data_IF_900647166577
#
_entry.id   IF_900647166577
#
_cell.length_a   1.000
_cell.length_b   1.000
_cell.length_c   1.000
_cell.angle_alpha   90.00
_cell.angle_beta   90.00
_cell.angle_gamma   90.00
#
_symmetry.space_group_name_H-M   'P 1'
#
loop_
_entity.id
_entity.type
_entity.pdbx_description
1 polymer ?
#
# COMPACT_ATOMS: atom_id res chain seq x y z
N UNK A 1 26.40 -18.29 -3.55
CA UNK A 1 26.69 -16.72 -4.51
C UNK A 1 26.37 -15.89 -3.17
N UNK A 2 27.04 -14.83 -2.91
CA UNK A 2 26.58 -14.02 -1.75
C UNK A 2 25.31 -13.00 -1.94
N UNK A 3 24.21 -13.28 -1.19
CA UNK A 3 23.53 -12.55 -1.98
C UNK A 3 23.60 -10.76 -1.21
N UNK A 4 23.75 -10.10 -1.96
CA UNK A 4 24.03 -8.81 -1.20
C UNK A 4 22.33 -7.98 -1.03
N UNK A 5 22.50 -7.11 -0.34
CA UNK A 5 21.42 -6.26 0.70
C UNK A 5 20.56 -5.74 -0.73
N UNK A 6 19.37 -6.06 -0.54
CA UNK A 6 18.30 -5.74 -1.37
C UNK A 6 16.85 -5.51 -1.46
N UNK A 7 15.57 -5.02 -2.23
CA UNK A 7 14.47 -5.01 -1.87
C UNK A 7 14.13 -5.66 -1.13
N UNK A 8 14.33 -6.76 -0.89
CA UNK A 8 13.49 -8.09 -0.63
C UNK A 8 14.35 -8.85 0.38
N UNK A 9 15.57 -8.28 0.91
CA UNK A 9 17.27 -9.18 0.98
C UNK A 9 17.36 -7.86 2.72
N UNK A 10 17.71 -8.60 3.73
CA UNK A 10 18.49 -8.03 5.00
C UNK A 10 19.25 -8.92 5.15
N UNK A 11 20.59 -8.38 5.85
CA UNK A 11 21.44 -8.93 6.86
C UNK A 11 21.23 -8.47 8.40
N UNK A 12 20.82 -9.26 9.27
CA UNK A 12 21.95 -8.62 10.40
C UNK A 12 22.24 -9.57 11.55
N UNK A 13 23.57 -8.96 11.69
CA UNK A 13 24.64 -10.18 13.09
C UNK A 13 23.86 -10.79 14.30
N UNK A 14 22.81 -10.02 14.75
CA UNK A 14 22.18 -9.95 16.04
C UNK A 14 20.72 -9.27 15.58
N UNK A 15 19.79 -9.76 16.51
CA UNK A 15 18.09 -9.71 16.94
C UNK A 15 18.26 -8.32 17.51
N UNK A 16 17.34 -7.69 17.09
CA UNK A 16 16.82 -6.42 17.59
C UNK A 16 15.59 -6.38 17.58
N UNK A 17 14.57 -5.39 18.43
CA UNK A 17 13.08 -5.11 18.00
C UNK A 17 13.08 -4.14 17.04
N UNK A 18 14.25 -3.52 16.61
CA UNK A 18 13.83 -2.16 16.20
C UNK A 18 14.07 -2.63 14.56
N UNK A 19 14.45 -3.98 14.42
CA UNK A 19 14.20 -5.09 12.94
C UNK A 19 12.54 -5.44 12.76
N UNK A 20 11.58 -4.96 13.54
CA UNK A 20 10.33 -4.86 13.10
C UNK A 20 10.17 -3.95 12.42
N UNK A 21 10.79 -2.71 12.28
CA UNK A 21 10.87 -1.64 10.76
C UNK A 21 10.55 -2.55 9.49
N UNK A 22 11.84 -3.43 9.73
CA UNK A 22 12.23 -4.23 8.41
C UNK A 22 10.96 -4.92 8.28
N UNK A 23 10.55 -6.09 8.82
CA UNK A 23 9.69 -6.78 8.73
C UNK A 23 8.14 -6.35 8.59
N UNK A 24 7.94 -5.00 8.85
CA UNK A 24 6.74 -4.68 8.33
C UNK A 24 7.28 -4.18 7.11
N UNK A 25 7.97 -3.44 6.96
CA UNK A 25 8.11 -2.84 5.66
C UNK A 25 8.44 -3.94 4.17
N UNK A 26 8.91 -4.98 4.54
CA UNK A 26 8.61 -6.39 3.95
C UNK A 26 7.38 -6.72 3.70
N UNK A 27 6.53 -6.76 4.43
CA UNK A 27 5.07 -7.55 4.62
C UNK A 27 4.11 -6.05 3.79
N UNK A 28 4.85 -4.75 4.22
CA UNK A 28 3.95 -4.01 2.97
C UNK A 28 4.17 -3.49 1.55
N UNK A 29 5.21 -4.20 0.93
CA UNK A 29 6.55 -4.21 0.01
C UNK A 29 5.59 -5.66 -0.58
N UNK A 30 7.21 -6.44 -1.67
CA UNK A 30 6.91 -7.38 -2.09
C UNK A 30 7.05 -8.56 -1.51
N UNK A 31 6.97 -8.80 -0.20
CA UNK A 31 7.68 -9.39 0.70
C UNK A 31 9.04 -9.16 0.69
N UNK A 32 9.80 -10.58 1.63
CA UNK A 32 11.03 -10.66 1.85
C UNK A 32 11.66 -11.76 2.87
N UNK A 33 13.25 -11.69 2.91
CA UNK A 33 13.83 -11.91 3.66
C UNK A 33 14.89 -11.25 4.59
N UNK A 34 14.77 -11.50 5.82
CA UNK A 34 15.34 -10.61 6.75
C UNK A 34 16.70 -12.14 7.56
N UNK A 35 17.38 -12.12 7.30
CA UNK A 35 18.82 -12.74 7.83
C UNK A 35 19.35 -12.46 9.56
N UNK A 36 19.53 -13.44 9.83
CA UNK A 36 19.95 -13.24 11.41
C UNK A 36 21.21 -13.96 11.92
N UNK A 37 22.08 -13.47 12.20
CA UNK A 37 23.68 -14.21 12.14
C UNK A 37 24.39 -13.86 11.21
N UNK A 38 24.13 -13.19 10.12
CA UNK A 38 25.05 -12.61 9.01
C UNK A 38 25.49 -10.88 9.29
N UNK A 39 26.79 -10.44 8.65
CA UNK A 39 27.14 -9.15 8.66
C UNK A 39 26.99 -8.98 7.27
N UNK A 40 27.24 -7.34 6.91
CA UNK A 40 26.76 -7.19 5.81
C UNK A 40 27.44 -7.67 4.49
N UNK A 41 28.17 -8.43 4.75
CA UNK A 41 29.07 -9.03 3.57
C UNK A 41 28.68 -10.63 3.49
N UNK A 42 27.66 -11.05 4.27
CA UNK A 42 26.57 -12.06 4.31
C UNK A 42 27.60 -13.56 5.10
N UNK A 43 28.86 -13.09 5.94
CA UNK A 43 29.60 -13.87 6.44
C UNK A 43 28.69 -14.44 8.08
N UNK A 44 28.97 -15.84 7.88
CA UNK A 44 28.47 -16.04 9.81
C UNK A 44 29.40 -15.36 10.79
N UNK A 45 28.65 -15.00 12.00
CA UNK A 45 29.20 -14.81 12.97
C UNK A 45 29.03 -15.11 14.31
N UNK A 46 28.34 -16.27 14.36
CA UNK A 46 27.99 -17.80 15.35
C UNK A 46 27.35 -16.60 16.01
N UNK A 47 25.85 -16.75 15.61
CA UNK A 47 24.46 -16.25 16.52
C UNK A 47 24.49 -16.90 17.77
N UNK A 48 24.09 -16.30 18.95
CA UNK A 48 24.23 -16.73 20.36
C UNK A 48 22.90 -16.45 20.51
N UNK A 49 22.12 -17.85 21.45
CA UNK A 49 21.21 -17.93 21.96
C UNK A 49 19.94 -18.44 20.99
N UNK A 50 20.25 -18.98 19.59
CA UNK A 50 19.59 -19.65 18.72
C UNK A 50 18.68 -19.85 19.27
N UNK A 51 18.06 -21.03 19.83
CA UNK A 51 16.65 -21.98 20.57
C UNK A 51 16.08 -20.77 21.29
N UNK A 52 16.17 -19.81 21.85
CA UNK A 52 15.50 -18.90 22.28
C UNK A 52 15.01 -18.26 21.14
N UNK A 53 16.12 -17.59 20.80
CA UNK A 53 15.92 -16.62 19.47
C UNK A 53 14.29 -17.34 18.86
N UNK A 54 14.56 -18.27 18.06
CA UNK A 54 13.68 -19.20 17.31
C UNK A 54 11.88 -19.21 18.08
N UNK A 55 12.05 -19.01 19.48
CA UNK A 55 10.49 -18.81 19.94
C UNK A 55 10.58 -16.93 20.31
N UNK A 56 11.37 -16.53 20.52
CA UNK A 56 11.16 -15.03 20.97
C UNK A 56 10.81 -14.66 19.23
N UNK A 57 11.43 -14.57 18.26
CA UNK A 57 11.14 -13.58 17.08
C UNK A 57 9.88 -13.98 16.43
N UNK A 58 9.11 -14.98 16.49
CA UNK A 58 7.75 -15.22 15.75
C UNK A 58 6.54 -14.84 16.65
N UNK A 59 6.89 -15.22 18.12
CA UNK A 59 6.04 -14.62 19.62
C UNK A 59 6.04 -12.70 19.36
N UNK A 60 7.13 -12.26 19.30
CA UNK A 60 7.32 -10.63 19.08
C UNK A 60 7.25 -10.12 17.82
N UNK A 61 7.56 -10.70 16.46
CA UNK A 61 6.57 -10.25 15.54
C UNK A 61 4.93 -10.18 15.21
N UNK A 62 4.80 -11.57 15.80
CA UNK A 62 2.64 -11.67 16.18
C UNK A 62 2.26 -10.57 16.86
N UNK A 63 2.96 -10.59 18.05
CA UNK A 63 2.34 -9.50 19.20
C UNK A 63 2.32 -8.04 19.12
N UNK A 64 3.76 -7.76 18.09
CA UNK A 64 3.75 -6.36 17.60
C UNK A 64 3.52 -6.11 16.23
N UNK A 65 3.25 -6.93 15.41
CA UNK A 65 2.60 -6.62 14.06
C UNK A 65 1.08 -7.47 13.35
N UNK A 66 1.08 -8.06 14.58
CA UNK A 66 -0.40 -9.00 14.02
C UNK A 66 -0.15 -10.09 13.01
N UNK A 67 0.85 -10.25 12.37
CA UNK A 67 1.56 -11.44 11.46
C UNK A 67 2.48 -12.58 11.72
N UNK A 68 2.47 -13.41 11.15
CA UNK A 68 2.90 -14.94 11.71
C UNK A 68 3.87 -15.00 9.82
N UNK A 69 5.34 -14.69 10.23
CA UNK A 69 5.93 -15.34 8.94
C UNK A 69 6.44 -16.42 9.23
N UNK A 70 6.85 -16.93 8.06
CA UNK A 70 8.13 -18.44 8.39
C UNK A 70 9.42 -17.93 9.01
N UNK A 71 9.74 -18.80 10.15
CA UNK A 71 11.42 -18.16 11.03
C UNK A 71 11.81 -19.84 10.91
N UNK A 72 13.28 -20.12 10.48
CA UNK A 72 13.43 -21.20 10.34
C UNK A 72 15.21 -21.33 10.86
N UNK A 73 15.81 -22.35 11.05
CA UNK A 73 17.09 -22.05 11.57
C UNK A 73 18.04 -22.84 10.11
N UNK A 74 18.35 -21.90 9.41
CA UNK A 74 19.20 -22.46 8.09
C UNK A 74 20.22 -23.01 7.85
N UNK A 75 21.29 -22.56 9.26
CA UNK A 75 22.89 -23.27 9.51
C UNK A 75 22.51 -23.29 11.28
N UNK A 76 23.53 -23.77 11.95
CA UNK A 76 23.75 -23.88 12.93
C UNK A 76 23.66 -22.15 13.50
N UNK A 77 23.82 -21.22 13.29
CA UNK A 77 23.92 -20.17 13.48
C UNK A 77 22.99 -18.74 13.05
N UNK A 78 22.32 -19.36 12.25
CA UNK A 78 21.53 -18.01 11.09
C UNK A 78 20.00 -18.60 11.00
N UNK A 79 19.27 -17.43 11.51
CA UNK A 79 18.00 -17.83 11.67
C UNK A 79 17.49 -17.02 9.94
N UNK A 80 16.04 -17.70 9.09
CA UNK A 80 16.16 -16.67 8.64
C UNK A 80 14.52 -16.68 8.44
N UNK A 81 13.94 -15.40 8.48
CA UNK A 81 12.88 -14.70 8.73
C UNK A 81 12.02 -14.26 7.51
N UNK A 82 11.37 -14.94 7.03
CA UNK A 82 10.06 -15.05 5.42
C UNK A 82 9.64 -14.25 5.45
N UNK A 83 8.95 -13.26 5.14
CA UNK A 83 7.86 -12.17 4.81
C UNK A 83 7.10 -12.28 3.63
N UNK A 84 5.78 -12.79 3.89
CA UNK A 84 5.44 -12.53 2.26
C UNK A 84 4.55 -11.45 2.85
N UNK A 85 4.15 -11.20 0.96
CA UNK A 85 3.08 -9.90 0.89
C UNK A 85 1.93 -9.50 1.78
N UNK A 86 1.58 -8.61 2.64
CA UNK A 86 0.16 -8.71 2.74
C UNK A 86 -0.59 -7.77 1.81
N UNK A 87 -1.61 -8.02 1.85
CA UNK A 87 -3.14 -6.61 1.34
C UNK A 87 -3.44 -5.52 2.08
N UNK A 88 -3.28 -5.79 3.41
CA UNK A 88 -3.48 -4.84 4.40
C UNK A 88 -2.30 -3.92 4.82
N UNK A 89 -2.44 -2.87 5.56
CA UNK A 89 -1.38 -1.97 6.29
C UNK A 89 -1.20 -2.35 7.51
N UNK A 90 0.40 -3.11 7.43
CA UNK A 90 1.26 -3.58 8.80
C UNK A 90 1.83 -2.25 9.05
N UNK A 91 1.79 -2.28 10.44
CA UNK A 91 2.03 -1.15 11.54
C UNK A 91 2.89 -1.35 12.52
N UNK A 92 4.07 -0.88 12.54
CA UNK A 92 4.71 -1.03 14.14
C UNK A 92 4.81 0.41 14.47
N UNK A 93 3.88 0.15 15.73
CA UNK A 93 4.07 1.48 16.61
C UNK A 93 3.74 2.70 16.60
N UNK A 94 2.38 2.29 15.51
CA UNK A 94 1.43 3.20 15.14
C UNK A 94 2.10 4.11 13.43
N UNK A 95 3.09 3.34 13.18
CA UNK A 95 4.12 3.98 11.97
C UNK A 95 3.72 2.95 10.94
N UNK A 96 4.53 3.46 9.93
CA UNK A 96 4.22 2.57 7.96
C UNK A 96 5.36 2.85 7.69
N UNK A 97 6.24 1.72 7.33
CA UNK A 97 7.29 1.73 6.66
C UNK A 97 7.37 0.68 5.17
N UNK A 98 7.96 1.43 4.08
CA UNK A 98 8.40 0.64 2.98
C UNK A 98 9.85 0.29 2.76
N UNK A 99 10.12 -0.24 1.90
CA UNK A 99 11.12 -0.56 1.25
C UNK A 99 11.64 0.44 0.55
N UNK A 100 13.04 0.77 -0.01
CA UNK A 100 12.62 1.80 -1.47
C UNK A 100 14.67 0.90 -1.12
N UNK A 101 14.85 0.15 -2.33
CA UNK A 101 16.22 -0.23 -2.19
C UNK A 101 16.09 -1.04 -1.32
N UNK A 102 17.90 -0.80 -0.42
CA UNK A 102 18.08 -1.11 0.96
C UNK A 102 18.09 -0.50 1.56
N UNK A 103 16.90 0.44 2.06
CA UNK A 103 16.40 1.53 2.91
C UNK A 103 15.04 0.81 3.56
N UNK A 104 15.18 1.29 4.54
CA UNK A 104 13.63 1.07 5.35
C UNK A 104 12.94 2.97 5.62
N UNK A 105 11.98 3.55 4.75
CA UNK A 105 11.57 4.56 4.95
C UNK A 105 10.25 5.04 5.67
N UNK A 106 10.25 5.87 6.45
CA UNK A 106 8.73 5.65 6.98
C UNK A 106 8.22 6.44 6.12
N UNK A 107 6.74 6.54 6.22
CA UNK A 107 5.78 6.69 5.43
C UNK A 107 4.96 8.19 6.61
N UNK A 108 5.05 9.28 5.70
CA UNK A 108 4.38 10.38 6.45
C UNK A 108 3.77 11.24 5.44
N UNK A 109 3.08 12.36 5.84
CA UNK A 109 2.11 13.20 5.07
C UNK A 109 1.46 12.55 3.33
N UNK A 110 1.75 13.03 2.79
CA UNK A 110 0.98 12.70 1.34
C UNK A 110 1.41 10.82 1.26
N UNK A 111 2.57 10.88 1.22
CA UNK A 111 3.07 9.11 0.96
C UNK A 111 2.30 8.36 1.99
N UNK A 112 2.13 8.73 2.99
CA UNK A 112 1.14 7.50 3.85
C UNK A 112 -0.28 7.49 3.53
N UNK A 113 -0.98 8.51 3.45
CA UNK A 113 -2.29 8.98 2.53
C UNK A 113 -2.70 7.90 1.52
N UNK A 114 -1.62 7.93 0.56
CA UNK A 114 -1.55 7.25 -0.84
C UNK A 114 -1.33 6.05 -0.48
N UNK A 115 -0.94 5.70 0.38
CA UNK A 115 -0.36 4.19 0.50
C UNK A 115 -1.52 3.22 1.47
N UNK A 116 -2.40 4.34 2.48
CA UNK A 116 -3.33 3.52 2.80
C UNK A 116 -4.49 3.32 2.41
N UNK A 117 -4.82 4.31 0.96
CA UNK A 117 -5.76 4.72 0.34
C UNK A 117 -5.54 3.10 -0.70
N UNK A 118 -4.26 2.83 -1.04
CA UNK A 118 -3.75 1.70 -2.03
C UNK A 118 -3.98 0.52 -1.66
N UNK A 119 -3.98 0.35 -0.28
CA UNK A 119 -4.07 -0.95 0.89
C UNK A 119 -5.38 -1.47 1.29
N UNK A 120 -6.38 -0.10 0.99
CA UNK A 120 -7.73 -0.28 1.40
C UNK A 120 -8.44 -0.67 0.43
N UNK A 121 -7.56 -1.10 -1.22
CA UNK A 121 -8.48 -1.34 -2.37
C UNK A 121 -9.25 -0.34 -2.86
N UNK A 122 -8.95 0.95 -1.90
CA UNK A 122 -9.86 2.43 -3.22
C UNK A 122 -9.12 3.63 -3.70
N UNK A 123 -8.89 4.18 -4.69
CA UNK A 123 -8.57 4.89 -5.09
C UNK A 123 -9.00 6.34 -4.32
N UNK A 124 -8.66 7.49 -4.49
CA UNK A 124 -9.22 8.51 -4.33
C UNK A 124 -10.34 9.13 -4.64
N UNK A 125 -10.49 8.81 -5.92
CA UNK A 125 -11.23 9.08 -6.71
C UNK A 125 -12.65 7.51 -6.06
N UNK A 126 -12.52 6.64 -5.54
CA UNK A 126 -13.65 5.64 -4.99
C UNK A 126 -14.48 5.88 -3.43
N UNK A 127 -13.93 7.02 -2.97
CA UNK A 127 -13.93 7.37 -1.50
C UNK A 127 -15.54 8.07 -2.21
N UNK A 128 -16.30 7.39 -1.58
CA UNK A 128 -17.94 8.32 -1.64
C UNK A 128 -18.03 9.39 -0.53
N UNK A 129 -18.47 10.82 -1.32
CA UNK A 129 -18.73 11.74 -0.68
C UNK A 129 -20.14 11.94 -0.17
N UNK A 130 -20.17 12.14 0.93
CA UNK A 130 -22.30 12.09 1.56
C UNK A 130 -22.39 13.35 1.77
N UNK A 131 -21.61 14.51 0.97
CA UNK A 131 -22.05 16.27 1.26
C UNK A 131 -22.50 15.87 0.13
N UNK A 132 -22.23 15.42 -1.45
CA UNK A 132 -22.59 15.68 -2.39
C UNK A 132 -23.78 14.76 -2.69
N UNK A 133 -24.93 15.49 -2.61
CA UNK A 133 -26.29 15.07 -2.91
C UNK A 133 -26.36 14.99 -4.55
N UNK A 134 -26.95 13.90 -5.08
CA UNK A 134 -27.22 14.18 -6.69
C UNK A 134 -27.99 15.01 -7.48
N UNK A 135 -28.71 15.93 -6.38
CA UNK A 135 -28.98 17.45 -6.83
C UNK A 135 -27.78 18.99 -6.84
N UNK A 136 -27.09 18.44 -7.00
CA UNK A 136 -25.79 19.27 -6.87
C UNK A 136 -24.98 19.24 -8.46
N UNK A 137 -25.23 18.25 -9.07
CA UNK A 137 -24.47 17.91 -10.51
C UNK A 137 -25.62 18.64 -11.91
N UNK A 138 -24.58 19.94 -11.95
CA UNK A 138 -25.30 20.50 -13.41
C UNK A 138 -25.13 19.61 -14.37
N UNK A 139 -26.90 19.79 -15.23
CA UNK A 139 -26.81 18.65 -16.22
C UNK A 139 -26.29 19.51 -17.37
N UNK A 140 -25.82 20.52 -17.73
CA UNK A 140 -25.43 21.42 -18.59
C UNK A 140 -23.94 20.50 -18.67
N UNK A 141 -23.26 20.47 -17.53
CA UNK A 141 -22.22 19.72 -17.47
C UNK A 141 -21.80 18.28 -17.93
N UNK A 142 -23.15 17.27 -17.50
CA UNK A 142 -23.14 16.24 -17.94
C UNK A 142 -22.72 15.98 -19.77
N UNK A 143 -23.87 17.32 -20.39
CA UNK A 143 -23.52 17.42 -21.43
C UNK A 143 -22.69 17.85 -22.22
N UNK A 144 -21.74 18.51 -22.29
CA UNK A 144 -20.40 18.99 -22.41
C UNK A 144 -19.61 17.69 -22.12
N UNK A 145 -19.44 17.02 -21.27
CA UNK A 145 -18.72 15.64 -20.87
C UNK A 145 -19.22 14.38 -22.01
N UNK A 146 -20.72 14.48 -22.42
CA UNK A 146 -21.30 13.24 -23.28
C UNK A 146 -20.47 14.10 -24.72
N UNK A 147 -20.53 15.30 -24.97
CA UNK A 147 -19.91 15.94 -26.19
C UNK A 147 -18.27 15.71 -26.12
N UNK A 148 -17.61 15.75 -25.19
CA UNK A 148 -15.90 15.27 -25.22
C UNK A 148 -15.39 14.11 -24.77
N UNK A 149 -16.36 13.10 -24.47
CA UNK A 149 -16.24 11.45 -24.63
C UNK A 149 -16.68 10.57 -25.99
N UNK A 150 -17.51 11.45 -26.61
CA UNK A 150 -18.18 10.67 -27.60
C UNK A 150 -16.98 10.38 -28.40
N UNK A 151 -16.04 10.63 -28.78
CA UNK A 151 -14.93 9.71 -29.61
C UNK A 151 -14.32 8.85 -28.77
N UNK A 152 -14.42 9.15 -27.56
CA UNK A 152 -13.66 7.80 -26.55
C UNK A 152 -14.79 6.40 -26.24
N UNK A 153 -15.98 7.17 -26.38
CA UNK A 153 -17.82 6.20 -25.79
C UNK A 153 -18.57 6.88 -26.83
N UNK A 154 -18.13 6.04 -28.26
CA UNK A 154 -19.77 6.64 -28.89
C UNK A 154 -21.37 5.93 -28.27
N UNK A 155 -21.05 5.22 -27.41
CA UNK A 155 -22.75 5.00 -26.59
C UNK A 155 -22.86 6.19 -26.23
N UNK A 156 -22.23 6.62 -25.49
CA UNK A 156 -22.40 8.01 -24.10
C UNK A 156 -23.54 8.72 -24.19
N UNK A 157 -23.78 9.42 -25.60
CA UNK A 157 -24.83 9.90 -26.61
C UNK A 157 -25.87 9.86 -26.24
N UNK A 158 -25.85 7.96 -26.44
CA UNK A 158 -27.47 6.91 -26.24
C UNK A 158 -28.02 7.17 -25.23
N UNK A 159 -27.72 7.43 -23.94
CA UNK A 159 -28.02 7.38 -22.29
C UNK A 159 -28.26 8.20 -22.44
N UNK A 160 -30.12 8.73 -22.20
CA UNK A 160 -30.62 9.41 -21.51
C UNK A 160 -31.04 9.65 -20.24
N UNK A 161 -31.18 8.65 -19.32
CA UNK A 161 -30.66 8.53 -17.93
C UNK A 161 -29.71 9.49 -17.33
N UNK A 162 -29.22 10.47 -16.55
CA UNK A 162 -28.09 10.71 -16.14
C UNK A 162 -27.84 10.10 -14.50
N UNK A 163 -28.53 9.62 -13.73
CA UNK A 163 -28.20 8.15 -13.09
C UNK A 163 -27.39 7.20 -13.90
N UNK A 164 -28.33 6.25 -14.52
CA UNK A 164 -28.12 5.29 -15.41
C UNK A 164 -26.32 5.66 -15.88
N UNK A 165 -26.50 6.82 -16.55
CA UNK A 165 -24.90 7.09 -17.12
C UNK A 165 -23.92 7.31 -15.92
N UNK A 166 -23.94 7.98 -15.33
CA UNK A 166 -23.23 8.18 -14.09
C UNK A 166 -22.74 6.20 -13.02
N UNK A 167 -23.83 5.86 -12.90
CA UNK A 167 -23.54 4.68 -12.64
C UNK A 167 -22.68 3.94 -13.25
N UNK A 168 -22.98 3.78 -14.76
CA UNK A 168 -22.33 2.96 -15.76
C UNK A 168 -21.09 3.80 -15.89
N UNK A 169 -20.34 4.80 -15.82
CA UNK A 169 -19.22 5.57 -15.48
C UNK A 169 -18.78 5.56 -13.69
N UNK A 170 -19.46 4.53 -13.24
CA UNK A 170 -19.03 4.09 -11.82
C UNK A 170 -18.46 5.29 -11.28
N UNK A 171 -19.39 6.61 -10.98
CA UNK A 171 -19.42 7.70 -10.27
C UNK A 171 -20.10 8.14 -9.23
N UNK A 172 -21.16 7.09 -9.54
CA UNK A 172 -22.15 6.59 -8.22
C UNK A 172 -22.45 5.66 -8.05
N UNK A 173 -22.57 5.33 -6.72
CA UNK A 173 -23.10 3.88 -6.18
C UNK A 173 -24.17 3.80 -4.83
N UNK A 174 -25.33 3.19 -5.25
CA UNK A 174 -26.55 3.11 -4.76
C UNK A 174 -26.63 4.29 -4.11
N UNK A 175 -26.67 5.19 -5.10
CA UNK A 175 -27.31 7.14 -4.78
C UNK A 175 -26.50 8.04 -4.12
N UNK A 176 -25.33 7.05 -4.18
CA UNK A 176 -24.00 8.37 -3.22
C UNK A 176 -23.19 8.89 -4.27
N UNK A 177 -22.74 9.28 -4.24
CA UNK A 177 -21.44 10.17 -4.95
C UNK A 177 -19.99 10.07 -4.80
N UNK A 178 -19.36 9.41 -5.94
CA UNK A 178 -17.91 9.24 -5.68
C UNK A 178 -17.53 10.85 -5.63
N UNK A 179 -16.02 11.05 -4.72
CA UNK A 179 -15.26 12.00 -5.12
C UNK A 179 -14.97 12.76 -6.58
N UNK A 180 -14.64 11.87 -7.46
CA UNK A 180 -14.46 12.10 -9.10
C UNK A 180 -15.81 12.98 -9.90
N UNK A 181 -16.70 12.39 -9.02
CA UNK A 181 -17.93 13.51 -9.53
C UNK A 181 -17.57 14.65 -9.15
N UNK A 182 -17.76 15.25 -7.92
CA UNK A 182 -17.30 16.53 -7.67
C UNK A 182 -16.24 17.14 -8.10
N UNK A 183 -15.09 16.70 -8.18
CA UNK A 183 -13.79 17.09 -9.51
C UNK A 183 -14.09 17.42 -10.77
N UNK A 184 -15.23 16.76 -11.18
CA UNK A 184 -15.76 17.11 -12.61
C UNK A 184 -16.50 18.28 -12.65
N UNK A 185 -17.63 17.88 -11.32
CA UNK A 185 -18.40 18.97 -11.55
C UNK A 185 -18.01 21.02 -11.04
N UNK A 186 -16.71 20.77 -10.39
CA UNK A 186 -15.98 22.02 -10.36
C UNK A 186 -14.28 21.81 -10.86
N UNK A 187 -14.81 21.70 -11.96
CA UNK A 187 -13.97 22.03 -13.14
C UNK A 187 -13.15 23.28 -12.95
N UNK A 188 -12.08 23.14 -12.55
CA UNK A 188 -11.10 24.32 -12.23
C UNK A 188 -10.89 24.92 -14.01
N UNK A 189 -10.75 26.32 -14.37
CA UNK A 189 -10.17 26.52 -15.50
C UNK A 189 -8.54 26.23 -16.13
N UNK A 190 -8.94 25.81 -17.00
CA UNK A 190 -7.58 24.58 -17.61
C UNK A 190 -6.33 25.32 -17.37
N UNK A 191 -4.91 24.81 -16.90
CA UNK A 191 -4.35 25.66 -16.45
C UNK A 191 -3.35 26.25 -17.33
N UNK A 192 -3.44 27.67 -17.23
CA UNK A 192 -2.91 28.91 -17.95
C UNK A 192 -1.12 28.07 -18.50
N UNK A 193 -0.89 27.47 -19.58
CA UNK A 193 0.32 27.69 -20.28
C UNK A 193 0.82 28.95 -19.95
N UNK A 194 1.94 28.89 -19.39
CA UNK A 194 2.90 29.89 -19.28
C UNK A 194 4.35 29.02 -19.34
#
# INVERSE_FOLDING_TARGET
>A
MAHKESQTVEYKQNWHNEYLKVVSAFANSNGGVLYIGLDDQGKSLGLKNVKKLLEDIPNTIRNKLGIIPSVELEKKDIIKVTVAPYSVPISYNGKYYLRSGSTVQELQGKALADFLMKKSGSTWDDIVEERAGFSEIDNDSIEKFKTYAVDRIPSIIKETDNAILLQKLNLIDNGVSKRALVLRNHSLPPPHVS
#
